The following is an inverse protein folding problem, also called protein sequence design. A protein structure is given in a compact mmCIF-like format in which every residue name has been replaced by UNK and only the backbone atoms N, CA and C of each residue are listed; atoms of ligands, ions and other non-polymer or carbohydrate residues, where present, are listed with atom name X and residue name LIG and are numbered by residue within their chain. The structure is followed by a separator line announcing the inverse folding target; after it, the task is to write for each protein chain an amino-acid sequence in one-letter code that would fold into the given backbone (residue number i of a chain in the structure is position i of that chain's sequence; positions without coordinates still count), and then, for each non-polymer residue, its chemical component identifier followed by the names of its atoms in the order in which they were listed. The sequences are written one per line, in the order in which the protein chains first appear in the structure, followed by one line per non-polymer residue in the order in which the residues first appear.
data_IF_772090682754
#
_entry.id   IF_772090682754
#
_cell.length_a   1.000
_cell.length_b   1.000
_cell.length_c   1.000
_cell.angle_alpha   90.00
_cell.angle_beta   90.00
_cell.angle_gamma   90.00
#
_symmetry.space_group_name_H-M   'P 1'
#
loop_
_entity.id
_entity.type
_entity.pdbx_description
1 polymer ?
#
# COMPACT_ATOMS: atom_id res chain seq x y z
N UNK A 1 20.56 -8.43 2.90
CA UNK A 1 19.24 -9.59 3.16
C UNK A 1 18.45 -8.91 1.89
N UNK A 2 18.24 -9.25 0.36
CA UNK A 2 17.43 -8.24 -0.05
C UNK A 2 15.93 -9.04 -0.08
N UNK A 3 15.20 -8.46 0.58
CA UNK A 3 14.04 -8.72 0.60
C UNK A 3 13.31 -8.47 -0.38
N UNK A 4 13.65 -9.12 -1.80
CA UNK A 4 12.83 -8.76 -2.96
C UNK A 4 11.29 -8.64 -2.83
N UNK A 5 11.04 -7.92 -2.44
CA UNK A 5 9.63 -7.77 -2.82
C UNK A 5 8.64 -8.69 -4.02
N UNK A 6 7.81 -9.22 -3.46
CA UNK A 6 7.64 -10.36 -4.38
C UNK A 6 6.90 -9.93 -5.87
N UNK A 7 6.76 -10.79 -6.93
CA UNK A 7 6.63 -10.43 -8.07
C UNK A 7 4.89 -10.13 -8.21
N UNK A 8 4.72 -10.17 -7.23
CA UNK A 8 3.30 -10.66 -6.54
C UNK A 8 2.57 -8.58 -5.78
N UNK A 9 1.72 -8.24 -5.93
CA UNK A 9 1.41 -6.81 -5.90
C UNK A 9 1.07 -6.82 -4.16
N UNK A 10 1.70 -6.12 -3.57
CA UNK A 10 1.61 -5.51 -2.35
C UNK A 10 0.67 -4.02 -2.06
N UNK A 11 -0.08 -4.19 -0.63
CA UNK A 11 -0.85 -2.75 -0.44
C UNK A 11 0.10 -2.34 0.64
N UNK A 12 0.54 -1.29 0.12
CA UNK A 12 1.01 -0.09 1.77
C UNK A 12 -0.66 0.71 1.70
N UNK A 13 -0.99 0.61 3.40
CA UNK A 13 -2.20 1.32 3.37
C UNK A 13 -1.42 2.18 4.86
N UNK A 14 -1.10 3.28 4.89
CA UNK A 14 -0.34 4.02 5.48
C UNK A 14 -1.17 5.19 6.71
N UNK A 15 -1.37 4.46 8.05
CA UNK A 15 -2.88 5.71 8.73
C UNK A 15 -1.66 5.21 10.06
N UNK A 16 -2.46 6.36 11.29
CA UNK A 16 -2.13 6.26 12.44
C UNK A 16 -2.37 5.11 13.01
N UNK A 17 -1.54 3.80 12.99
CA UNK A 17 -2.20 2.69 13.53
C UNK A 17 -1.28 2.33 14.87
N UNK A 18 -2.01 2.02 16.29
CA UNK A 18 -3.50 1.17 16.08
C UNK A 18 -3.75 2.86 16.48
N UNK A 19 -4.86 3.55 16.15
CA UNK A 19 -5.45 4.65 16.81
C UNK A 19 -6.84 4.19 17.73
N UNK A 20 -6.61 4.42 18.62
CA UNK A 20 -8.08 3.95 19.43
C UNK A 20 -9.39 4.24 18.80
N UNK A 21 -9.63 4.62 17.72
CA UNK A 21 -11.06 4.69 17.16
C UNK A 21 -10.98 4.32 15.16
N UNK A 22 -11.49 3.69 14.54
CA UNK A 22 -11.71 3.22 13.35
C UNK A 22 -11.70 4.50 12.96
N UNK A 23 -10.26 3.86 11.23
CA UNK A 23 -10.09 5.28 10.83
C UNK A 23 -11.07 4.83 9.28
N UNK A 24 -11.95 6.09 9.35
CA UNK A 24 -13.11 5.91 8.26
C UNK A 24 -11.91 6.14 7.00
N UNK A 25 -10.26 6.16 6.57
CA UNK A 25 -10.38 6.34 5.52
C UNK A 25 -9.29 4.82 5.04
N UNK A 26 -8.28 4.25 6.29
CA UNK A 26 -7.75 3.62 6.18
C UNK A 26 -8.31 1.97 6.30
N UNK A 27 -9.15 1.79 7.13
CA UNK A 27 -10.44 0.91 7.18
C UNK A 27 -10.91 0.33 6.40
N UNK A 28 -11.90 0.94 5.09
CA UNK A 28 -11.96 0.80 3.93
C UNK A 28 -11.29 0.31 2.67
N UNK A 29 -9.95 0.84 3.00
CA UNK A 29 -9.11 0.99 1.81
C UNK A 29 -8.81 -0.48 2.42
N UNK A 30 -8.56 -0.81 3.74
CA UNK A 30 -7.70 -1.89 3.86
C UNK A 30 -8.88 -3.11 3.39
N UNK A 31 -10.16 -2.85 3.78
CA UNK A 31 -11.10 -4.12 3.33
C UNK A 31 -11.24 -4.06 1.86
N UNK A 32 -10.78 -3.00 0.86
CA UNK A 32 -11.07 -3.13 -0.58
C UNK A 32 -9.34 -4.22 -0.92
N UNK A 33 -8.57 -4.15 -0.18
CA UNK A 33 -7.59 -4.53 -0.70
C UNK A 33 -8.18 -6.14 -0.58
N UNK A 34 -8.72 -6.24 0.34
CA UNK A 34 -8.69 -7.21 0.69
C UNK A 34 -9.36 -8.12 -0.35
N UNK A 35 -10.72 -7.75 -0.94
CA UNK A 35 -11.31 -8.27 -1.35
C UNK A 35 -11.18 -8.29 -3.33
N UNK A 36 -10.32 -7.64 -3.76
CA UNK A 36 -9.23 -7.76 -5.17
C UNK A 36 -9.12 -9.19 -5.09
N UNK A 37 -9.24 -9.77 -6.00
CA UNK A 37 -9.28 -11.29 -6.44
C UNK A 37 -8.24 -11.13 -7.06
N UNK A 38 -6.61 -11.91 -6.47
CA UNK A 38 -5.60 -11.43 -6.99
C UNK A 38 -4.70 -12.98 -5.78
N UNK A 39 -4.46 -13.59 -7.05
CA UNK A 39 -4.04 -15.27 -6.30
C UNK A 39 -2.69 -14.94 -4.85
N UNK A 40 -2.20 -14.27 -5.16
CA UNK A 40 -0.97 -13.35 -3.98
C UNK A 40 -1.88 -12.01 -3.49
N UNK A 41 -1.36 -11.47 -2.83
CA UNK A 41 -1.08 -10.37 -2.00
C UNK A 41 -1.22 -10.15 -0.84
N UNK A 42 -0.16 -9.21 -0.26
CA UNK A 42 0.30 -8.84 0.91
C UNK A 42 -1.02 -7.32 1.25
N UNK A 43 -1.27 -7.65 2.73
CA UNK A 43 -2.03 -6.22 2.35
C UNK A 43 -1.38 -5.54 3.91
N UNK A 44 -0.66 -4.69 3.93
CA UNK A 44 0.06 -4.30 5.07
C UNK A 44 -0.19 -3.12 5.82
N UNK A 45 -0.61 -2.96 6.83
CA UNK A 45 -0.91 -1.42 7.42
C UNK A 45 0.54 -0.83 8.14
N UNK A 46 0.61 0.11 7.82
CA UNK A 46 1.64 0.95 8.33
C UNK A 46 1.84 2.52 9.16
N UNK A 47 2.68 2.19 10.38
CA UNK A 47 2.38 3.51 10.82
C UNK A 47 3.35 4.20 10.69
N UNK A 48 3.79 5.64 10.12
CA UNK A 48 4.30 6.78 9.93
C UNK A 48 5.71 6.76 11.32
N UNK A 49 5.59 6.68 12.12
CA UNK A 49 6.62 6.91 13.62
C UNK A 49 7.19 4.84 13.67
N UNK A 50 6.68 3.99 12.98
CA UNK A 50 6.80 2.48 13.48
C UNK A 50 7.68 2.16 12.05
N UNK A 51 7.03 2.89 11.12
CA UNK A 51 7.75 1.68 9.74
C UNK A 51 8.42 3.02 9.11
N UNK A 52 9.06 3.48 9.38
CA UNK A 52 9.63 5.03 8.63
C UNK A 52 10.92 4.21 8.02
N UNK A 53 11.60 3.50 8.14
CA UNK A 53 12.66 2.52 7.59
C UNK A 53 12.17 1.87 6.46
N UNK A 54 11.04 1.46 6.37
CA UNK A 54 10.88 0.61 5.42
C UNK A 54 9.99 1.10 4.19
N UNK A 55 9.21 2.38 4.99
CA UNK A 55 8.55 3.57 4.04
C UNK A 55 9.80 4.33 2.97
N UNK A 56 10.81 4.60 3.28
CA UNK A 56 12.40 5.20 2.92
C UNK A 56 12.77 4.01 1.95
N UNK A 57 12.85 2.91 2.32
CA UNK A 57 13.56 1.71 1.50
C UNK A 57 12.40 1.35 0.05
N UNK A 58 10.98 1.99 0.58
CA UNK A 58 10.22 1.97 -0.87
C UNK A 58 10.19 2.79 -1.58
N UNK A 59 10.51 4.31 -1.37
CA UNK A 59 10.23 5.48 -1.54
C UNK A 59 8.94 6.14 -1.31
N UNK A 60 8.08 6.05 -0.53
CA UNK A 60 7.02 6.41 -0.29
C UNK A 60 7.04 7.70 0.73
N UNK A 61 6.38 8.67 -0.02
CA UNK A 61 6.51 10.14 1.26
C UNK A 61 5.73 9.55 2.36
N UNK A 62 6.71 10.24 3.43
CA UNK A 62 6.73 10.26 5.00
C UNK A 62 5.58 11.41 5.21
N UNK A 63 5.43 12.28 5.30
CA UNK A 63 4.46 13.55 5.10
C UNK A 63 2.80 13.05 4.80
N UNK A 64 2.87 11.94 4.66
CA UNK A 64 1.30 11.66 3.74
C UNK A 64 0.77 10.11 4.97
N UNK A 65 -0.57 10.00 5.21
CA UNK A 65 -1.27 9.59 5.74
C UNK A 65 -2.49 9.43 5.78
N UNK A 66 -3.06 8.16 5.91
CA UNK A 66 -4.75 8.38 5.76
C UNK A 66 -4.56 7.85 4.37
N UNK A 67 -3.37 7.35 3.20
CA UNK A 67 -3.30 6.55 2.32
C UNK A 67 -2.82 5.25 1.61
N UNK A 68 -3.46 5.16 0.82
CA UNK A 68 -2.72 3.54 0.40
C UNK A 68 -1.54 3.60 -0.94
N UNK A 69 -0.63 2.84 -0.97
CA UNK A 69 -0.21 2.52 -1.94
C UNK A 69 -0.61 1.07 -2.30
N UNK A 70 0.21 0.98 -3.88
CA UNK A 70 0.35 -0.44 -4.38
C UNK A 70 1.22 -0.64 -5.05
N UNK A 71 2.46 -1.46 -4.38
CA UNK A 71 3.67 -1.70 -5.22
C UNK A 71 3.86 -3.32 -5.66
N UNK A 72 4.76 -3.51 -6.75
CA UNK A 72 4.99 -4.30 -7.49
C UNK A 72 6.86 -4.46 -7.74
N UNK A 73 7.24 -5.14 -7.19
CA UNK A 73 8.68 -5.04 -6.69
C UNK A 73 9.11 -3.90 -6.47
N UNK A 74 10.08 -2.85 -6.66
CA UNK A 74 10.03 -1.61 -6.02
C UNK A 74 9.43 -0.51 -6.44
N UNK A 75 8.61 -0.69 -7.40
CA UNK A 75 7.71 0.27 -7.60
C UNK A 75 6.69 -0.01 -7.22
N UNK A 76 6.29 1.61 -6.64
CA UNK A 76 4.60 1.46 -5.75
C UNK A 76 3.69 2.95 -6.37
N UNK A 77 2.50 2.65 -6.60
CA UNK A 77 1.88 3.57 -7.24
C UNK A 77 1.68 5.19 -6.54
N UNK A 78 1.27 6.07 -7.17
CA UNK A 78 0.98 7.65 -6.30
C UNK A 78 -0.41 7.13 -5.74
N UNK A 79 -0.17 8.10 -4.19
CA UNK A 79 -0.91 7.73 -2.82
C UNK A 79 -2.58 7.59 -3.66
N UNK A 80 -3.15 6.95 -2.94
CA UNK A 80 -4.13 6.74 -3.38
C UNK A 80 -5.37 6.63 -2.17
N UNK A 81 -6.23 7.77 -2.19
CA UNK A 81 -7.10 8.64 -1.10
C UNK A 81 -8.89 7.64 -1.19
N UNK A 82 -8.70 6.61 -1.86
CA UNK A 82 -10.53 6.69 -2.00
C UNK A 82 -10.05 4.73 -2.49
N UNK A 83 -11.09 3.71 -1.81
CA UNK A 83 -11.07 2.63 -1.70
C UNK A 83 -11.13 1.95 -3.02
N UNK A 84 -12.39 2.59 -3.52
CA UNK A 84 -12.59 2.09 -4.88
C UNK A 84 -11.62 2.46 -6.18
N UNK A 85 -10.70 3.44 -6.25
CA UNK A 85 -9.59 3.40 -6.94
C UNK A 85 -8.33 2.68 -6.75
N UNK A 86 -8.47 1.65 -5.96
CA UNK A 86 -7.25 0.93 -5.26
C UNK A 86 -7.08 0.15 -6.55
N UNK A 87 -8.46 0.03 -7.32
CA UNK A 87 -7.84 -1.06 -8.50
C UNK A 87 -7.41 -0.84 -9.45
N UNK A 88 -7.74 0.44 -9.84
CA UNK A 88 -6.61 1.22 -10.88
C UNK A 88 -5.32 1.35 -10.68
N UNK A 89 -4.84 1.40 -9.59
CA UNK A 89 -3.57 1.77 -8.97
C UNK A 89 -2.93 0.87 -9.08
N UNK A 90 -3.63 -0.60 -8.92
CA UNK A 90 -3.42 -1.80 -9.04
C UNK A 90 -2.91 -2.32 -10.34
N UNK A 91 -3.47 -2.23 -11.36
CA UNK A 91 -3.61 -2.12 -13.16
C UNK A 91 -2.51 -1.63 -13.36
N UNK A 92 -2.12 0.16 -13.17
CA UNK A 92 -1.06 1.07 -13.59
C UNK A 92 0.14 0.67 -13.39
N UNK A 93 0.15 0.08 -11.74
CA UNK A 93 1.55 -0.32 -11.25
C UNK A 93 1.97 -1.75 -11.73
N UNK A 94 1.19 -2.57 -12.31
CA UNK A 94 1.62 -3.85 -12.69
C UNK A 94 2.05 -3.93 -14.12
N UNK A 95 1.52 -3.23 -15.08
CA UNK A 95 1.84 -2.60 -16.26
C UNK A 95 3.06 -1.93 -16.16
N UNK A 96 3.19 -0.89 -15.28
CA UNK A 96 4.73 -0.34 -15.13
C UNK A 96 5.51 -1.02 -15.30
N UNK A 97 5.60 -2.25 -14.05
CA UNK A 97 6.49 -3.38 -13.73
C UNK A 97 6.99 -4.07 -15.16
N UNK A 98 6.63 -4.05 -16.12
CA UNK A 98 6.43 -5.39 -17.14
C UNK A 98 7.86 -4.67 -18.02
N UNK A 99 8.39 -3.51 -17.59
CA UNK A 99 9.32 -2.75 -18.79
C UNK A 99 11.29 -3.19 -18.20
#
# INVERSE_FOLDING_TARGET
MDRLLSAEPEFKIVSEWPSGEPDRVADPMFREALRIPLAARTVQRLSLPQDDLLMRALGLPLDRTRVAYVCVGSVCSAPVTQADALRGALELTANASTW
#
